data_IF_452541372167
#
_entry.id   IF_452541372167
#
_cell.length_a   1.000
_cell.length_b   1.000
_cell.length_c   1.000
_cell.angle_alpha   90.00
_cell.angle_beta   90.00
_cell.angle_gamma   90.00
#
_symmetry.space_group_name_H-M   'P 1'
#
loop_
_entity.id
_entity.type
_entity.pdbx_description
1 polymer ?
#
# COMPACT_ATOMS: atom_id res chain seq x y z
N UNK A 1 -8.64 -4.37 -18.43
CA UNK A 1 -7.76 -2.86 -17.86
C UNK A 1 -7.13 -2.60 -16.30
N UNK A 2 -6.04 -2.23 -16.02
CA UNK A 2 -5.60 -2.50 -15.05
C UNK A 2 -5.28 -0.69 -14.54
N UNK A 3 -5.34 0.13 -13.41
CA UNK A 3 -5.40 1.13 -12.95
C UNK A 3 -4.32 1.30 -12.27
N UNK A 4 -3.03 2.35 -12.30
CA UNK A 4 -1.92 2.28 -11.03
C UNK A 4 -1.64 3.00 -10.49
N UNK A 5 -2.20 3.18 -9.15
CA UNK A 5 -2.15 4.24 -8.57
C UNK A 5 -0.93 4.64 -8.19
N UNK A 6 -0.09 5.19 -8.13
CA UNK A 6 1.48 5.86 -7.46
C UNK A 6 1.35 7.35 -7.01
N UNK A 7 2.37 7.44 -6.04
CA UNK A 7 2.41 8.48 -5.16
C UNK A 7 3.23 9.45 -5.84
N UNK A 8 3.32 10.59 -6.50
CA UNK A 8 4.38 11.69 -7.49
C UNK A 8 5.74 11.68 -6.40
N UNK A 9 5.33 11.49 -5.07
CA UNK A 9 6.63 12.25 -4.18
C UNK A 9 7.55 11.05 -3.33
N UNK A 10 7.13 9.46 -4.10
CA UNK A 10 8.15 9.01 -3.91
C UNK A 10 8.69 7.83 -4.52
N UNK A 11 10.04 7.94 -4.21
CA UNK A 11 11.22 7.07 -4.97
C UNK A 11 11.28 5.82 -5.47
N UNK A 12 10.35 5.33 -6.59
CA UNK A 12 10.05 4.27 -6.50
C UNK A 12 11.06 3.33 -8.20
N UNK A 13 11.30 2.10 -7.72
CA UNK A 13 12.24 1.29 -8.41
C UNK A 13 10.99 0.75 -9.71
N UNK A 14 11.36 0.95 -11.18
CA UNK A 14 10.24 0.92 -12.09
C UNK A 14 10.75 -0.17 -12.76
N UNK A 15 11.58 -0.98 -12.57
CA UNK A 15 11.71 -2.34 -12.74
C UNK A 15 11.05 -3.18 -12.02
N UNK A 16 10.92 -2.75 -10.58
CA UNK A 16 9.62 -3.76 -9.74
C UNK A 16 8.53 -3.39 -10.06
N UNK A 17 8.19 -2.19 -10.11
CA UNK A 17 6.63 -1.76 -10.92
C UNK A 17 6.11 -2.95 -12.05
N UNK A 18 7.07 -3.33 -12.85
CA UNK A 18 6.52 -3.69 -14.28
C UNK A 18 6.52 -5.25 -13.70
N UNK A 19 7.27 -5.75 -12.94
CA UNK A 19 6.82 -7.25 -11.69
C UNK A 19 6.20 -7.52 -11.81
N UNK A 20 5.69 -6.27 -10.62
CA UNK A 20 4.15 -6.15 -9.92
C UNK A 20 2.85 -6.11 -10.95
N UNK A 21 3.22 -5.45 -11.92
CA UNK A 21 1.83 -5.51 -12.83
C UNK A 21 1.91 -7.14 -13.22
N UNK A 22 3.07 -7.40 -13.95
CA UNK A 22 2.43 -9.05 -14.20
C UNK A 22 2.42 -9.60 -13.06
N UNK A 23 2.71 -9.82 -11.77
CA UNK A 23 2.40 -10.60 -10.95
C UNK A 23 0.20 -10.28 -10.91
N UNK A 24 0.55 -9.31 -10.47
CA UNK A 24 -1.01 -8.70 -10.47
C UNK A 24 -1.82 -9.42 -11.48
N UNK A 25 -1.64 -9.43 -12.96
CA UNK A 25 -2.02 -10.28 -13.77
C UNK A 25 -2.25 -11.74 -13.74
N UNK A 26 -1.76 -12.14 -12.96
CA UNK A 26 -1.46 -13.81 -12.64
C UNK A 26 -2.37 -14.00 -11.39
N UNK A 27 -2.28 -12.94 -10.64
CA UNK A 27 -3.29 -13.43 -9.06
C UNK A 27 -4.80 -13.25 -9.53
N UNK A 28 -5.24 -13.61 -8.63
CA UNK A 28 -7.08 -13.23 -8.52
C UNK A 28 -7.83 -13.15 -7.77
N UNK A 29 -7.33 -11.98 -7.27
CA UNK A 29 -7.32 -10.38 -6.55
C UNK A 29 -7.56 -9.05 -7.20
N UNK A 30 -8.74 -8.52 -6.91
CA UNK A 30 -9.13 -7.60 -7.91
C UNK A 30 -8.28 -5.82 -7.18
N UNK A 31 -7.27 -6.25 -6.40
CA UNK A 31 -6.21 -5.03 -5.91
C UNK A 31 -5.12 -5.61 -5.64
N UNK A 32 -4.13 -5.11 -5.54
CA UNK A 32 -2.73 -5.37 -4.97
C UNK A 32 -1.81 -4.14 -4.26
N UNK A 33 -1.52 -4.42 -3.57
CA UNK A 33 -1.00 -3.76 -2.51
C UNK A 33 0.93 -3.84 -2.54
N UNK A 34 1.60 -2.44 -3.06
CA UNK A 34 3.00 -2.70 -3.50
C UNK A 34 3.64 -2.29 -2.66
N UNK A 35 4.15 -3.01 -1.51
CA UNK A 35 4.94 -2.95 -0.20
C UNK A 35 6.46 -3.47 -0.18
N UNK A 36 7.26 -2.91 1.17
CA UNK A 36 8.46 -3.28 0.86
C UNK A 36 8.64 -4.02 2.31
N UNK A 37 9.74 -4.97 2.49
CA UNK A 37 10.09 -5.69 3.32
C UNK A 37 11.15 -4.63 4.11
N UNK A 38 12.33 -4.36 2.91
CA UNK A 38 13.53 -3.60 3.46
C UNK A 38 13.05 -2.16 3.39
N UNK A 39 12.45 -1.10 4.33
CA UNK A 39 12.05 -0.03 4.44
C UNK A 39 13.99 0.31 4.96
N UNK A 40 13.71 1.72 3.75
CA UNK A 40 15.04 3.14 4.19
C UNK A 40 15.20 3.03 5.50
N UNK A 41 16.43 3.79 6.05
CA UNK A 41 16.35 4.44 7.59
C UNK A 41 15.68 5.50 8.27
N UNK A 42 14.74 6.51 7.38
CA UNK A 42 13.91 7.11 7.39
C UNK A 42 12.36 6.94 7.03
N UNK A 43 11.70 5.65 6.72
CA UNK A 43 10.63 5.01 6.10
C UNK A 43 9.42 5.82 7.32
N UNK A 44 8.66 6.49 6.98
CA UNK A 44 7.25 6.73 7.77
C UNK A 44 6.45 5.32 7.63
N UNK A 45 6.04 5.37 8.85
CA UNK A 45 4.95 3.97 8.82
C UNK A 45 5.82 2.79 8.45
N UNK A 46 7.04 2.64 9.25
CA UNK A 46 7.91 1.19 9.26
C UNK A 46 7.07 0.41 9.97
N UNK A 47 7.23 -0.74 8.80
CA UNK A 47 6.55 -1.82 9.30
C UNK A 47 4.74 -1.52 9.54
N UNK A 48 4.13 -1.37 9.09
CA UNK A 48 2.73 -0.91 9.65
C UNK A 48 1.77 -1.92 8.74
N UNK A 49 2.51 -2.35 7.44
CA UNK A 49 1.21 -3.35 6.80
C UNK A 49 1.43 -4.77 7.49
N UNK A 50 0.55 -5.33 7.89
CA UNK A 50 0.72 -6.82 8.44
C UNK A 50 0.11 -7.67 7.34
N UNK A 51 1.23 -8.60 6.66
CA UNK A 51 0.70 -9.76 5.74
C UNK A 51 1.04 -11.22 6.51
N UNK A 52 0.19 -11.70 5.35
CA UNK A 52 0.72 -13.33 5.27
C UNK A 52 0.89 -13.99 4.13
N UNK A 53 1.37 -14.94 3.84
CA UNK A 53 2.21 -15.27 2.68
C UNK A 53 1.39 -15.11 1.53
N UNK A 54 0.76 -14.41 1.47
CA UNK A 54 -0.67 -14.45 0.04
C UNK A 54 -1.28 -12.90 0.02
N UNK A 55 -1.87 -12.46 1.56
CA UNK A 55 -2.40 -11.12 1.37
C UNK A 55 -2.38 -10.29 2.37
N UNK A 56 -2.54 -9.17 2.42
CA UNK A 56 -2.46 -7.68 3.17
C UNK A 56 -3.75 -8.70 4.30
N UNK A 57 -3.24 -8.27 5.42
CA UNK A 57 -4.08 -8.94 6.64
C UNK A 57 -4.76 -7.37 7.12
N UNK A 58 -4.20 -6.88 7.75
CA UNK A 58 -4.58 -5.49 8.33
C UNK A 58 -3.71 -3.93 7.77
N UNK A 59 -3.90 -2.91 7.84
CA UNK A 59 -3.55 -1.86 7.67
C UNK A 59 -3.31 -0.96 9.16
N UNK A 60 -2.09 -0.91 10.03
CA UNK A 60 -1.98 0.18 10.94
C UNK A 60 -1.05 1.13 10.86
N UNK A 61 -1.16 1.83 9.64
CA UNK A 61 -0.76 3.20 9.03
C UNK A 61 -1.46 4.25 9.97
N UNK A 62 -0.54 5.55 10.48
CA UNK A 62 -1.36 6.35 11.03
C UNK A 62 -1.35 5.97 13.18
N UNK A 63 -1.32 4.78 13.45
CA UNK A 63 -1.56 4.39 14.64
C UNK A 63 -0.37 4.89 15.32
N UNK A 64 -0.37 4.83 16.76
CA UNK A 64 0.54 5.28 17.47
C UNK A 64 1.13 4.01 18.24
N UNK A 65 0.42 2.79 18.61
CA UNK A 65 0.68 1.89 19.16
C UNK A 65 1.23 0.88 18.92
N UNK A 66 2.16 -0.23 19.43
CA UNK A 66 3.24 -1.02 18.64
C UNK A 66 2.23 -1.75 17.60
N UNK A 67 3.23 -2.31 16.59
CA UNK A 67 1.97 -3.41 15.56
C UNK A 67 1.78 -4.90 16.21
N UNK A 68 1.00 -5.28 16.94
CA UNK A 68 0.98 -6.49 17.20
C UNK A 68 0.44 -7.71 15.94
N UNK A 69 1.53 -9.07 15.95
CA UNK A 69 1.08 -10.07 14.94
C UNK A 69 1.72 -10.92 15.22
N UNK A 70 1.41 -12.21 14.33
CA UNK A 70 1.47 -13.60 15.40
C UNK A 70 2.71 -14.04 14.04
N UNK A 71 3.45 -15.52 14.60
CA UNK A 71 4.54 -15.52 13.79
C UNK A 71 4.30 -16.25 12.79
N UNK A 72 2.64 -16.36 11.79
CA UNK A 72 2.55 -16.46 10.65
C UNK A 72 2.22 -15.29 10.14
N UNK A 73 2.97 -14.58 10.30
CA UNK A 73 2.14 -12.81 9.65
C UNK A 73 3.78 -12.17 9.67
N UNK A 74 3.86 -10.89 8.68
CA UNK A 74 5.21 -10.12 8.57
C UNK A 74 4.45 -8.86 8.26
N UNK A 75 5.42 -8.49 8.73
CA UNK A 75 5.52 -6.93 8.85
C UNK A 75 6.08 -5.76 7.82
N UNK A 76 5.33 -5.50 6.84
CA UNK A 76 5.99 -4.74 5.65
C UNK A 76 5.73 -2.89 5.74
N UNK A 77 6.37 -2.40 4.73
CA UNK A 77 6.12 -0.91 4.59
C UNK A 77 5.73 -0.76 3.29
N UNK A 78 4.40 0.82 3.60
CA UNK A 78 3.43 0.84 2.29
C UNK A 78 4.36 2.01 1.50
N UNK A 79 4.47 1.16 0.10
CA UNK A 79 4.99 2.13 -1.26
C UNK A 79 4.23 3.57 -1.65
N UNK A 80 3.03 3.35 -1.04
CA UNK A 80 1.88 3.85 -1.47
C UNK A 80 1.05 3.75 -2.93
N UNK A 81 1.99 2.81 -3.91
CA UNK A 81 1.47 2.11 -4.64
C UNK A 81 0.28 0.89 -5.11
N UNK A 82 -0.98 1.00 -6.00
CA UNK A 82 -1.70 0.80 -5.65
C UNK A 82 -1.88 0.39 -7.02
N UNK A 83 -1.70 -1.41 -7.00
CA UNK A 83 -2.30 -1.80 -8.32
C UNK A 83 -3.73 -2.38 -8.71
N UNK A 84 -4.83 -2.19 -9.75
CA UNK A 84 -6.06 -2.28 -9.53
C UNK A 84 -6.61 -3.05 -10.74
N UNK A 85 -7.49 -3.72 -10.76
CA UNK A 85 -8.51 -3.91 -11.48
C UNK A 85 -9.49 -2.57 -12.18
N UNK A 86 -9.65 -1.90 -12.77
CA UNK A 86 -10.35 -1.14 -13.04
C UNK A 86 -11.76 -0.86 -12.95
N UNK A 87 -12.46 -2.04 -13.16
CA UNK A 87 -13.37 -2.97 -13.20
C UNK A 87 -13.99 -2.48 -11.84
N UNK A 88 -13.26 -3.82 -11.44
CA UNK A 88 -13.57 -4.09 -9.77
C UNK A 88 -13.33 -2.77 -8.60
N UNK A 89 -12.05 -2.15 -8.90
CA UNK A 89 -12.23 -0.85 -8.17
C UNK A 89 -13.14 0.31 -8.60
N UNK A 90 -13.32 0.21 -9.53
CA UNK A 90 -15.14 1.59 -9.54
C UNK A 90 -15.90 1.08 -8.80
N UNK A 91 -16.59 -0.81 -8.97
CA UNK A 91 -17.03 -1.23 -8.66
C UNK A 91 -17.24 -1.03 -7.04
N UNK A 92 -16.32 -1.52 -6.26
CA UNK A 92 -15.93 -1.50 -5.31
C UNK A 92 -16.23 0.30 -4.13
N UNK A 93 -15.36 1.29 -5.10
CA UNK A 93 -15.62 2.67 -4.67
C UNK A 93 -16.79 3.28 -4.64
N UNK A 94 -17.52 2.63 -5.61
CA UNK A 94 -18.54 3.30 -5.84
C UNK A 94 -20.08 2.43 -4.57
N UNK A 95 -19.63 1.38 -4.14
CA UNK A 95 -20.33 0.39 -2.98
C UNK A 95 -19.90 1.53 -1.85
N UNK A 96 -18.38 1.77 -1.47
CA UNK A 96 -17.86 2.67 -0.55
C UNK A 96 -18.44 3.81 -0.38
N UNK A 97 -18.61 4.72 -1.54
CA UNK A 97 -19.31 5.79 -1.38
C UNK A 97 -20.48 6.18 -1.00
N UNK A 98 -21.54 5.18 -1.50
CA UNK A 98 -22.93 5.01 -0.91
C UNK A 98 -23.15 5.08 0.36
N UNK A 99 -22.11 4.14 1.20
CA UNK A 99 -22.29 4.11 2.47
C UNK A 99 -21.47 5.24 3.07
N UNK A 100 -20.89 5.97 2.51
CA UNK A 100 -20.19 7.01 3.23
C UNK A 100 -20.67 8.41 2.29
N UNK A 101 -21.83 8.69 1.97
CA UNK A 101 -22.13 9.85 1.56
C UNK A 101 -21.78 11.75 1.94
N UNK A 102 -21.56 11.40 3.39
CA UNK A 102 -21.66 12.57 3.73
C UNK A 102 -20.14 12.68 4.70
N UNK A 103 -18.91 12.19 3.72
CA UNK A 103 -18.10 12.82 3.91
C UNK A 103 -17.63 13.77 3.26
N UNK A 104 -16.65 14.87 3.57
CA UNK A 104 -16.13 15.15 2.96
C UNK A 104 -15.34 15.44 1.86
N UNK A 105 -14.25 14.05 2.17
CA UNK A 105 -12.80 13.89 1.57
C UNK A 105 -12.85 12.38 1.70
N UNK A 106 -12.38 11.35 1.00
CA UNK A 106 -12.03 10.41 1.21
C UNK A 106 -10.50 9.44 0.96
N UNK A 107 -9.82 8.92 1.75
CA UNK A 107 -8.25 9.08 1.61
C UNK A 107 -7.86 7.24 1.10
N UNK A 108 -7.71 7.20 0.03
CA UNK A 108 -7.51 5.93 -0.12
C UNK A 108 -6.93 4.82 0.47
N UNK A 109 -5.71 4.86 1.04
CA UNK A 109 -5.01 4.13 2.21
C UNK A 109 -5.94 4.27 3.58
N UNK A 110 -6.16 5.40 3.93
CA UNK A 110 -6.66 5.76 5.48
C UNK A 110 -8.47 4.68 5.42
N UNK A 111 -9.18 5.30 4.38
CA UNK A 111 -10.83 5.42 4.16
C UNK A 111 -11.01 3.63 3.51
N UNK A 112 -10.75 3.99 2.21
CA UNK A 112 -10.99 2.36 1.38
C UNK A 112 -10.46 1.47 1.62
N UNK A 113 -9.39 1.41 1.41
CA UNK A 113 -8.32 0.09 1.50
C UNK A 113 -8.81 -0.39 3.12
N UNK A 114 -9.24 0.10 4.36
CA UNK A 114 -9.47 -0.33 5.29
C UNK A 114 -10.35 -0.90 5.46
N UNK A 115 -11.61 -0.06 4.66
CA UNK A 115 -12.89 -0.68 4.42
C UNK A 115 -13.29 -1.79 3.90
N UNK A 116 -12.34 -2.37 2.59
CA UNK A 116 -12.39 -3.77 1.99
C UNK A 116 -11.80 -4.81 2.47
N UNK A 117 -10.89 -4.23 3.73
CA UNK A 117 -10.10 -4.97 4.66
C UNK A 117 -11.09 -5.39 5.17
N UNK A 118 -12.00 -5.04 6.19
CA UNK A 118 -12.93 -4.63 7.19
C UNK A 118 -14.07 -5.89 6.25
N UNK A 119 -14.40 -6.03 5.20
CA UNK A 119 -15.55 -6.67 4.44
C UNK A 119 -15.02 -7.46 4.29
N UNK A 120 -13.67 -8.06 4.15
CA UNK A 120 -13.43 -9.58 3.60
C UNK A 120 -12.84 -9.34 2.73
N UNK A 121 -12.64 -8.81 2.19
CA UNK A 121 -12.17 -8.84 0.38
C UNK A 121 -10.56 -9.28 0.55
N UNK A 122 -9.97 -10.05 -0.33
CA UNK A 122 -8.43 -10.31 -0.47
C UNK A 122 -7.92 -8.87 -1.11
N UNK A 123 -6.52 -8.65 -0.65
CA UNK A 123 -6.06 -7.44 -0.86
C UNK A 123 -4.40 -8.63 -1.19
N UNK A 124 -4.25 -8.98 -2.99
CA UNK A 124 -2.71 -9.35 -2.55
C UNK A 124 -1.67 -7.93 -2.46
N UNK A 125 -0.45 -8.51 -2.40
CA UNK A 125 0.74 -7.44 -2.14
C UNK A 125 2.07 -7.85 -2.96
N UNK A 126 2.73 -7.22 -3.03
CA UNK A 126 4.07 -7.13 -3.85
C UNK A 126 5.10 -6.50 -3.37
N UNK A 127 5.75 -7.43 -2.56
CA UNK A 127 7.33 -6.78 -1.85
C UNK A 127 8.37 -6.83 -3.00
N UNK A 128 8.25 -5.34 -3.28
CA UNK A 128 9.85 -4.93 -3.82
C UNK A 128 11.56 -5.39 -3.06
N UNK A 129 11.27 -5.66 -1.93
CA UNK A 129 12.54 -5.75 -1.01
C UNK A 129 13.26 -4.95 -0.86
N UNK A 130 13.47 -3.78 -1.86
CA UNK A 130 14.45 -2.45 -1.95
C UNK A 130 13.35 -1.07 -0.83
N UNK A 131 14.39 -0.25 -0.62
CA UNK A 131 13.37 0.90 0.16
C UNK A 131 13.36 1.87 -1.29
N UNK A 132 11.62 1.96 -0.94
CA UNK A 132 11.39 2.68 -1.70
C UNK A 132 10.90 4.63 -0.72
N UNK A 133 11.80 5.71 -1.04
CA UNK A 133 12.05 6.63 0.31
C UNK A 133 10.46 7.75 -0.54
N UNK A 134 9.86 8.13 0.67
CA UNK A 134 8.86 9.23 0.50
C UNK A 134 9.68 10.43 0.60
N UNK A 135 9.50 11.28 -0.30
CA UNK A 135 9.86 12.95 -0.47
C UNK A 135 9.11 14.08 -0.25
N UNK A 136 7.59 13.62 -0.05
CA UNK A 136 6.91 14.20 0.58
C UNK A 136 6.48 15.66 1.37
N UNK A 137 7.84 15.67 2.32
CA UNK A 137 8.54 17.17 3.17
C UNK A 137 9.83 17.37 2.74
N UNK A 138 10.17 19.10 2.58
CA UNK A 138 11.19 19.35 2.28
C UNK A 138 12.40 18.96 3.55
N UNK A 139 12.05 18.36 4.32
CA UNK A 139 13.23 17.69 4.98
C UNK A 139 13.69 16.69 4.94
N UNK A 140 12.96 15.17 4.27
CA UNK A 140 12.98 14.66 3.27
C UNK A 140 14.00 14.68 2.24
N UNK A 141 13.29 15.11 1.26
CA UNK A 141 13.90 16.27 0.28
C UNK A 141 15.22 16.61 0.70
N UNK A 142 15.45 17.10 1.87
CA UNK A 142 17.44 17.82 1.91
C UNK A 142 17.85 16.29 2.40
N UNK A 143 17.36 15.28 3.01
CA UNK A 143 17.77 14.15 3.86
C UNK A 143 18.16 13.26 2.77
N UNK A 144 17.49 13.21 1.85
CA UNK A 144 17.95 12.41 0.91
C UNK A 144 19.19 12.58 -0.40
N UNK A 145 20.38 11.56 -0.10
CA UNK A 145 21.06 11.33 -1.01
C UNK A 145 22.45 11.63 -0.30
N UNK A 146 22.03 12.12 1.34
CA UNK A 146 23.46 12.93 2.02
C UNK A 146 24.06 11.55 2.78
N UNK A 147 24.98 11.23 1.94
CA UNK A 147 26.01 9.82 2.78
C UNK A 147 26.34 10.83 4.26
N UNK A 148 26.24 9.96 5.69
CA UNK A 148 26.61 10.49 6.99
C UNK A 148 27.68 10.10 6.60
#
# INVERSE_FOLDING_TARGET
DNAIIIPIDTLFPFDMLCLAIQAFSENNTGIMWVVTSNPGVNAQNTNRIVVNDEYVLRDEEGKTRDVCFYETESLMTSTGVIIASKMYFLEKYRDFNEGNRNRSSTDLYRDFIPWLLQGGEKISFFDVRVPTPDLGTPERLKQFGRKN
#
